data_IF_800101290768
#
_entry.id   IF_800101290768
#
_cell.length_a   1.000
_cell.length_b   1.000
_cell.length_c   1.000
_cell.angle_alpha   90.00
_cell.angle_beta   90.00
_cell.angle_gamma   90.00
#
_symmetry.space_group_name_H-M   'P 1'
#
loop_
_entity.id
_entity.type
_entity.pdbx_description
1 polymer ?
#
# COMPACT_ATOMS: atom_id res chain seq x y z
N UNK A 1 -12.01 -15.30 -19.51
CA UNK A 1 -13.23 -14.44 -19.65
C UNK A 1 -12.63 -12.48 -19.87
N UNK A 2 -13.35 -12.87 -21.35
CA UNK A 2 -13.62 -10.62 -21.10
C UNK A 2 -13.92 -9.95 -19.91
N UNK A 3 -13.46 -8.84 -19.89
CA UNK A 3 -14.33 -7.80 -19.01
C UNK A 3 -15.68 -8.07 -18.95
N UNK A 4 -16.82 -7.62 -19.43
CA UNK A 4 -18.18 -7.48 -20.78
C UNK A 4 -18.68 -9.12 -19.66
N UNK A 5 -18.00 -9.73 -20.34
CA UNK A 5 -18.88 -11.27 -19.89
C UNK A 5 -18.54 -11.40 -18.69
N UNK A 6 -17.34 -11.20 -17.73
CA UNK A 6 -17.49 -11.51 -16.32
C UNK A 6 -18.22 -10.58 -15.76
N UNK A 7 -18.68 -9.18 -16.40
CA UNK A 7 -19.32 -8.22 -15.68
C UNK A 7 -20.97 -9.05 -15.68
N UNK A 8 -21.35 -9.42 -16.84
CA UNK A 8 -22.91 -9.90 -17.37
C UNK A 8 -22.99 -11.29 -16.58
N UNK A 9 -21.96 -12.08 -16.12
CA UNK A 9 -21.69 -13.44 -15.47
C UNK A 9 -22.11 -13.12 -13.88
N UNK A 10 -20.99 -11.71 -12.88
CA UNK A 10 -21.39 -11.44 -11.93
C UNK A 10 -22.49 -10.65 -11.63
N UNK A 11 -22.95 -9.43 -12.21
CA UNK A 11 -24.30 -9.46 -12.07
C UNK A 11 -25.72 -10.24 -12.25
N UNK A 12 -25.24 -11.59 -12.94
CA UNK A 12 -26.38 -12.35 -13.13
C UNK A 12 -26.29 -12.85 -11.49
N UNK A 13 -25.18 -13.41 -10.79
CA UNK A 13 -24.71 -14.12 -9.76
C UNK A 13 -24.44 -12.89 -8.59
N UNK A 14 -24.92 -11.94 -8.65
CA UNK A 14 -24.20 -10.89 -8.17
C UNK A 14 -24.71 -11.36 -6.17
N UNK A 15 -26.14 -11.83 -6.03
CA UNK A 15 -26.48 -11.73 -4.46
C UNK A 15 -25.16 -13.31 -4.09
N UNK A 16 -25.01 -13.99 -4.62
CA UNK A 16 -23.78 -15.20 -4.41
C UNK A 16 -22.06 -14.49 -4.35
N UNK A 17 -22.36 -13.49 -4.96
CA UNK A 17 -20.74 -12.64 -5.02
C UNK A 17 -20.92 -11.88 -3.65
N UNK A 18 -21.71 -11.11 -3.44
CA UNK A 18 -21.71 -9.99 -2.21
C UNK A 18 -21.48 -11.44 -0.65
N UNK A 19 -22.53 -12.27 -1.11
CA UNK A 19 -22.17 -13.06 -0.02
C UNK A 19 -20.76 -13.76 0.58
N UNK A 20 -20.33 -14.31 -0.40
CA UNK A 20 -18.98 -14.64 -0.52
C UNK A 20 -18.09 -13.91 0.31
N UNK A 21 -18.07 -12.37 -0.77
CA UNK A 21 -16.98 -11.13 -0.49
C UNK A 21 -17.46 -10.60 1.18
N UNK A 22 -18.41 -10.86 1.42
CA UNK A 22 -19.07 -10.57 2.98
C UNK A 22 -18.57 -11.78 4.04
N UNK A 23 -18.96 -13.10 4.03
CA UNK A 23 -18.74 -13.99 4.35
C UNK A 23 -17.05 -14.16 4.55
N UNK A 24 -16.26 -14.22 3.18
CA UNK A 24 -14.46 -14.24 3.53
C UNK A 24 -14.45 -13.13 4.41
N UNK A 25 -14.56 -11.96 4.23
CA UNK A 25 -13.65 -10.78 4.25
C UNK A 25 -14.37 -10.58 5.89
N UNK A 26 -15.70 -10.73 6.57
CA UNK A 26 -15.38 -11.42 8.05
C UNK A 26 -15.14 -12.29 8.49
N UNK A 27 -14.84 -13.30 7.85
CA UNK A 27 -13.57 -14.54 8.58
C UNK A 27 -12.57 -14.09 8.22
N UNK A 28 -11.88 -13.25 7.31
CA UNK A 28 -10.23 -13.20 7.74
C UNK A 28 -10.27 -12.03 8.52
N UNK A 29 -11.25 -10.93 9.14
CA UNK A 29 -11.16 -10.18 9.86
C UNK A 29 -10.81 -10.40 11.33
N UNK A 30 -11.92 -11.56 11.89
CA UNK A 30 -11.91 -11.97 12.96
C UNK A 30 -10.61 -13.03 12.96
N UNK A 31 -10.13 -13.80 12.22
CA UNK A 31 -8.90 -14.65 11.97
C UNK A 31 -7.86 -13.71 11.73
N UNK A 32 -7.41 -12.22 11.29
CA UNK A 32 -6.61 -11.43 11.68
C UNK A 32 -6.46 -10.64 13.11
N UNK A 33 -7.38 -10.17 13.39
CA UNK A 33 -7.87 -9.17 14.45
C UNK A 33 -6.76 -9.54 15.55
N UNK A 34 -6.64 -10.97 16.22
CA UNK A 34 -5.91 -11.48 17.34
C UNK A 34 -4.00 -11.37 16.90
N UNK A 35 -4.14 -11.19 16.01
CA UNK A 35 -2.29 -11.29 15.82
C UNK A 35 -1.96 -9.55 15.52
N UNK A 36 -3.08 -9.03 14.76
CA UNK A 36 -2.94 -7.43 14.62
C UNK A 36 -3.41 -6.45 15.52
N UNK A 37 -4.15 -6.84 16.47
CA UNK A 37 -4.56 -6.06 18.00
C UNK A 37 -5.01 -5.29 17.63
N UNK A 38 -5.93 -4.84 16.46
CA UNK A 38 -5.89 -2.84 16.51
C UNK A 38 -7.02 -3.41 15.41
N UNK A 39 -8.22 -2.50 15.53
CA UNK A 39 -9.49 -2.96 14.69
C UNK A 39 -9.04 -1.85 13.15
N UNK A 40 -8.44 -1.01 13.92
CA UNK A 40 -8.01 -0.03 12.86
C UNK A 40 -6.61 0.03 12.50
N UNK A 41 -6.57 -1.15 12.27
CA UNK A 41 -5.33 -1.58 11.44
C UNK A 41 -5.15 -1.64 10.13
N UNK A 42 -4.12 -0.92 9.36
CA UNK A 42 -4.36 -1.65 7.75
C UNK A 42 -4.37 -2.38 7.50
N UNK A 43 -3.82 -3.27 8.18
CA UNK A 43 -3.72 -4.77 7.55
C UNK A 43 -5.53 -5.41 7.25
N UNK A 44 -6.16 -5.07 8.06
CA UNK A 44 -7.48 -5.27 8.08
C UNK A 44 -7.95 -5.18 6.28
N UNK A 45 -7.57 -3.75 6.03
CA UNK A 45 -7.61 -3.03 4.35
C UNK A 45 -7.38 -3.82 3.20
N UNK A 46 -5.95 -4.44 3.20
CA UNK A 46 -4.88 -5.06 2.66
C UNK A 46 -5.60 -6.50 2.18
N UNK A 47 -5.93 -6.92 3.67
CA UNK A 47 -5.90 -8.41 3.77
C UNK A 47 -7.18 -8.98 3.57
N UNK A 48 -8.30 -7.96 4.45
CA UNK A 48 -9.38 -8.97 4.85
C UNK A 48 -10.48 -8.28 4.05
N UNK A 49 -10.26 -7.01 4.03
CA UNK A 49 -11.30 -6.06 2.84
C UNK A 49 -10.93 -6.85 1.46
N UNK A 50 -9.49 -6.12 0.89
CA UNK A 50 -9.34 -6.46 -0.99
C UNK A 50 -9.57 -7.78 -1.41
N UNK A 51 -8.42 -8.88 -0.22
CA UNK A 51 -7.93 -10.25 -0.15
C UNK A 51 -9.39 -10.85 -0.52
N UNK A 52 -10.58 -10.61 0.63
CA UNK A 52 -11.71 -10.84 0.95
C UNK A 52 -12.91 -10.79 -0.38
N UNK A 53 -12.51 -9.84 -0.79
CA UNK A 53 -13.49 -9.00 -2.16
C UNK A 53 -13.12 -9.98 -3.32
N UNK A 54 -11.45 -9.89 -3.59
CA UNK A 54 -10.76 -11.16 -4.82
C UNK A 54 -11.11 -12.45 -4.86
N UNK A 55 -11.23 -12.86 -3.30
CA UNK A 55 -11.44 -14.29 -3.21
C UNK A 55 -12.58 -15.10 -3.58
N UNK A 56 -13.62 -13.80 -3.41
CA UNK A 56 -15.45 -14.43 -3.79
C UNK A 56 -15.34 -14.07 -5.31
N UNK A 57 -14.53 -13.65 -5.91
CA UNK A 57 -14.25 -13.41 -7.63
C UNK A 57 -13.80 -14.93 -7.63
N UNK A 58 -12.74 -15.75 -7.25
CA UNK A 58 -11.88 -16.80 -7.04
C UNK A 58 -13.15 -17.85 -7.07
N UNK A 59 -13.87 -17.56 -5.82
CA UNK A 59 -14.85 -19.06 -5.30
C UNK A 59 -15.66 -19.10 -6.36
N UNK A 60 -16.29 -17.94 -6.33
CA UNK A 60 -17.62 -17.85 -7.38
C UNK A 60 -17.08 -18.24 -8.91
N UNK A 61 -16.07 -18.16 -9.36
CA UNK A 61 -15.77 -18.91 -10.84
C UNK A 61 -15.94 -20.17 -10.80
N UNK A 62 -14.92 -20.95 -9.55
CA UNK A 62 -14.58 -22.51 -8.82
C UNK A 62 -15.70 -22.67 -8.81
N UNK A 63 -16.82 -22.42 -8.03
CA UNK A 63 -18.53 -23.15 -7.92
C UNK A 63 -18.94 -23.19 -9.27
N UNK A 64 -19.00 -22.80 -10.32
CA UNK A 64 -19.22 -22.39 -11.85
C UNK A 64 -17.92 -22.91 -12.89
N UNK A 65 -17.57 -23.79 -12.31
CA UNK A 65 -16.48 -24.83 -13.11
C UNK A 65 -15.78 -23.74 -14.45
N UNK A 66 -15.48 -22.40 -14.22
CA UNK A 66 -14.83 -21.40 -14.68
C UNK A 66 -13.07 -21.47 -14.38
N UNK A 67 -12.68 -22.08 -13.28
CA UNK A 67 -11.32 -21.98 -13.09
C UNK A 67 -11.15 -23.61 -12.70
N UNK A 68 -9.63 -23.89 -13.22
CA UNK A 68 -9.63 -25.21 -12.83
C UNK A 68 -9.51 -25.56 -11.20
N UNK A 69 -9.34 -26.68 -10.65
CA UNK A 69 -9.17 -27.03 -9.48
C UNK A 69 -7.97 -26.79 -9.36
N UNK A 70 -6.51 -27.14 -10.19
CA UNK A 70 -4.95 -26.95 -9.62
C UNK A 70 -4.77 -25.60 -9.65
N UNK A 71 -5.67 -24.40 -10.57
CA UNK A 71 -4.96 -23.18 -10.11
C UNK A 71 -6.35 -22.60 -8.88
N UNK A 72 -6.79 -23.10 -8.30
CA UNK A 72 -7.97 -23.04 -7.23
C UNK A 72 -7.25 -23.61 -6.05
N UNK A 73 -6.70 -24.87 -5.68
CA UNK A 73 -5.85 -24.87 -4.83
C UNK A 73 -4.68 -24.34 -4.96
N UNK A 74 -3.90 -23.86 -5.68
CA UNK A 74 -2.82 -23.00 -5.73
C UNK A 74 -3.00 -21.48 -5.12
N UNK A 75 -4.57 -21.20 -5.25
CA UNK A 75 -4.67 -19.66 -4.47
C UNK A 75 -4.68 -19.95 -3.06
N UNK A 76 -5.65 -20.52 -3.26
CA UNK A 76 -5.97 -21.05 -1.66
C UNK A 76 -4.90 -21.64 -0.46
N UNK A 77 -3.46 -22.54 -1.22
CA UNK A 77 -2.74 -22.80 -0.44
C UNK A 77 -1.60 -21.55 -0.32
N UNK A 78 -1.59 -20.72 -1.34
CA UNK A 78 -0.50 -19.43 -0.81
C UNK A 78 -1.16 -18.84 -0.46
N UNK A 79 -2.29 -18.47 -0.01
CA UNK A 79 -3.10 -17.47 0.80
C UNK A 79 -3.04 -17.87 2.39
N UNK A 80 -3.28 -19.34 2.46
CA UNK A 80 -3.29 -20.35 3.73
C UNK A 80 -1.63 -20.16 4.54
N UNK A 81 -1.09 -20.72 3.43
CA UNK A 81 0.71 -20.51 3.40
C UNK A 81 1.10 -18.99 4.44
N UNK A 82 1.13 -17.94 3.53
CA UNK A 82 0.89 -16.63 3.77
C UNK A 82 0.62 -16.68 5.30
N UNK A 83 -0.81 -16.66 5.53
CA UNK A 83 -1.37 -16.45 6.53
C UNK A 83 -0.43 -17.44 7.85
N UNK A 84 -0.42 -18.39 7.26
CA UNK A 84 0.09 -19.32 8.69
C UNK A 84 1.41 -18.70 9.01
N UNK A 85 2.31 -18.76 7.87
CA UNK A 85 4.03 -17.91 8.15
C UNK A 85 3.53 -16.46 8.99
N UNK A 86 2.79 -15.58 8.28
CA UNK A 86 2.33 -14.30 9.38
C UNK A 86 2.35 -14.58 10.84
N UNK A 87 1.44 -15.27 10.93
CA UNK A 87 1.04 -15.76 12.25
C UNK A 87 2.03 -16.06 13.18
N UNK A 88 3.38 -17.06 12.62
CA UNK A 88 4.02 -17.54 13.36
C UNK A 88 5.45 -16.49 13.82
N UNK A 89 5.27 -15.67 12.25
CA UNK A 89 6.59 -14.29 12.22
C UNK A 89 6.24 -13.07 13.33
N UNK A 90 4.69 -13.05 13.52
CA UNK A 90 4.22 -12.08 14.04
C UNK A 90 4.44 -11.69 15.58
N UNK A 91 4.69 -13.12 16.25
CA UNK A 91 4.51 -13.67 17.88
C UNK A 91 5.64 -13.61 18.48
N UNK A 92 6.95 -13.14 17.78
CA UNK A 92 8.13 -13.34 18.26
C UNK A 92 9.33 -11.90 19.14
N UNK A 93 8.58 -12.21 19.84
CA UNK A 93 9.87 -10.81 20.46
C UNK A 93 11.24 -10.84 20.45
N UNK A 94 11.55 -11.97 19.99
CA UNK A 94 13.51 -11.79 20.09
C UNK A 94 13.70 -10.99 18.52
N UNK A 95 12.81 -11.46 17.69
CA UNK A 95 12.77 -10.79 16.20
C UNK A 95 13.16 -9.26 16.06
N UNK A 96 12.48 -8.33 17.33
CA UNK A 96 12.48 -7.12 17.28
C UNK A 96 13.55 -6.76 17.98
N UNK A 97 14.25 -7.19 18.90
CA UNK A 97 15.55 -7.10 19.88
C UNK A 97 16.77 -6.79 18.93
N UNK A 98 16.84 -7.96 18.54
CA UNK A 98 18.10 -8.28 17.67
C UNK A 98 17.82 -7.96 16.19
N UNK A 99 16.75 -7.10 15.89
CA UNK A 99 16.52 -6.44 14.55
C UNK A 99 18.04 -5.39 14.14
N UNK A 100 18.20 -5.29 13.09
CA UNK A 100 19.38 -4.31 12.27
C UNK A 100 18.70 -2.66 12.40
N UNK A 101 17.17 -2.58 12.49
CA UNK A 101 16.36 -1.82 12.31
C UNK A 101 16.62 -0.73 14.05
N UNK A 102 16.46 -1.79 14.80
CA UNK A 102 16.64 -0.92 15.95
C UNK A 102 18.29 -0.75 16.64
N UNK A 103 18.77 -1.14 16.40
CA UNK A 103 20.30 -0.61 16.57
C UNK A 103 20.58 0.44 15.81
N UNK A 104 20.28 0.46 14.69
CA UNK A 104 20.29 1.51 13.78
C UNK A 104 19.60 2.74 14.75
N UNK A 105 18.39 2.68 14.98
CA UNK A 105 17.88 3.65 15.76
C UNK A 105 18.10 4.37 16.80
N UNK A 106 19.00 3.24 18.16
CA UNK A 106 19.51 4.01 19.16
C UNK A 106 20.50 4.87 18.97
N UNK A 107 21.35 4.54 17.53
CA UNK A 107 22.15 5.69 17.06
C UNK A 107 21.77 7.09 16.90
N UNK A 108 20.28 7.21 16.67
CA UNK A 108 19.45 8.76 15.99
C UNK A 108 19.36 9.38 17.12
N UNK A 109 19.14 8.56 18.51
CA UNK A 109 17.88 8.82 19.34
C UNK A 109 18.98 10.15 19.95
N UNK A 110 20.28 10.28 20.27
CA UNK A 110 20.33 11.29 20.78
C UNK A 110 20.97 12.73 20.31
N UNK A 111 20.01 12.74 18.58
CA UNK A 111 19.85 14.11 17.68
C UNK A 111 18.53 14.18 17.21
N UNK A 112 17.80 13.71 17.94
CA UNK A 112 16.40 13.72 17.60
C UNK A 112 15.55 14.90 16.91
N UNK A 113 15.44 15.77 17.62
CA UNK A 113 15.51 16.96 17.57
C UNK A 113 16.10 17.95 16.14
N UNK A 114 17.26 17.58 15.78
CA UNK A 114 17.72 18.06 14.58
C UNK A 114 17.49 16.98 13.47
N UNK A 115 17.47 16.03 13.28
CA UNK A 115 17.10 15.32 12.18
C UNK A 115 15.60 15.29 11.85
N UNK A 116 14.70 15.63 12.74
CA UNK A 116 13.02 16.19 12.49
C UNK A 116 13.34 17.18 12.23
N UNK A 117 13.96 18.21 12.29
CA UNK A 117 14.32 19.73 11.20
C UNK A 117 14.69 19.26 10.39
N UNK A 118 16.10 18.58 10.22
CA UNK A 118 16.16 18.64 8.53
C UNK A 118 15.08 17.85 7.98
N UNK A 119 15.06 16.70 8.24
CA UNK A 119 13.77 16.18 6.79
C UNK A 119 12.26 17.16 6.93
N UNK A 120 11.93 18.42 7.70
CA UNK A 120 10.95 19.07 7.95
C UNK A 120 11.74 19.84 6.20
N UNK A 121 12.78 20.25 6.67
CA UNK A 121 13.38 21.42 5.74
C UNK A 121 13.89 20.93 4.30
N UNK A 122 14.14 19.40 4.42
CA UNK A 122 14.01 18.68 3.07
C UNK A 122 13.18 18.35 2.19
N UNK A 123 11.98 18.10 3.02
CA UNK A 123 10.70 17.84 2.49
C UNK A 123 9.97 19.28 2.08
N UNK A 124 10.12 19.82 2.76
CA UNK A 124 9.77 21.78 1.56
C UNK A 124 10.48 22.09 0.66
N UNK A 125 11.42 21.57 0.95
CA UNK A 125 12.46 21.67 -0.05
C UNK A 125 12.49 21.53 -1.58
N UNK A 126 12.29 19.64 -1.55
CA UNK A 126 11.61 19.20 -2.69
C UNK A 126 10.37 18.88 -2.93
N UNK A 127 9.47 19.78 -2.06
CA UNK A 127 7.70 20.44 -2.33
C UNK A 127 8.09 21.64 -3.39
N UNK A 128 8.55 22.66 -2.77
CA UNK A 128 9.27 23.87 -4.05
C UNK A 128 9.56 23.12 -5.43
N UNK A 129 10.61 22.30 -4.91
CA UNK A 129 11.36 22.34 -6.35
C UNK A 129 10.32 21.37 -7.52
N UNK A 130 9.50 20.71 -6.99
CA UNK A 130 8.53 19.72 -7.38
C UNK A 130 7.80 20.98 -7.80
N UNK A 131 6.85 21.66 -7.30
CA UNK A 131 6.07 22.90 -8.01
C UNK A 131 6.42 23.89 -8.64
N UNK A 132 8.05 23.67 -8.95
CA UNK A 132 8.50 24.76 -9.82
C UNK A 132 8.49 23.86 -11.51
N UNK A 133 8.29 22.64 -11.44
CA UNK A 133 8.35 21.59 -12.46
C UNK A 133 7.29 21.44 -13.45
N UNK A 134 6.31 21.35 -12.21
CA UNK A 134 5.02 20.78 -12.37
C UNK A 134 4.04 21.83 -12.03
N UNK A 135 3.16 22.42 -13.66
CA UNK A 135 2.09 23.33 -13.59
C UNK A 135 0.89 22.31 -12.98
N UNK A 136 0.16 23.60 -12.07
CA UNK A 136 -0.83 23.36 -11.24
C UNK A 136 -1.95 22.87 -11.84
N UNK A 137 -2.29 23.25 -13.27
CA UNK A 137 -3.36 22.51 -14.11
C UNK A 137 -3.06 20.75 -14.92
N UNK A 138 -1.59 20.53 -14.68
CA UNK A 138 -1.19 19.26 -14.85
C UNK A 138 -1.58 18.11 -13.83
N UNK A 139 -2.16 18.31 -12.60
CA UNK A 139 -2.85 17.65 -11.42
C UNK A 139 -4.25 16.97 -11.83
N UNK A 140 -5.03 17.69 -13.09
CA UNK A 140 -6.22 17.54 -13.13
C UNK A 140 -6.29 16.38 -14.63
N UNK A 141 -5.31 16.70 -15.11
CA UNK A 141 -5.17 16.22 -16.40
C UNK A 141 -4.43 14.45 -16.61
N UNK A 142 -3.98 14.30 -15.83
CA UNK A 142 -3.13 12.79 -15.50
C UNK A 142 -1.96 12.95 -15.29
N UNK A 143 -2.38 12.20 -13.75
CA UNK A 143 -0.94 11.45 -13.05
C UNK A 143 0.40 11.52 -13.84
N UNK A 144 0.01 10.31 -14.26
CA UNK A 144 1.28 9.93 -14.90
C UNK A 144 2.23 10.61 -15.80
N UNK A 145 1.60 11.64 -16.46
CA UNK A 145 2.49 12.46 -17.41
C UNK A 145 2.96 13.36 -16.51
N UNK A 146 2.34 13.97 -15.16
CA UNK A 146 2.86 14.90 -14.54
C UNK A 146 4.37 14.46 -14.18
N UNK A 147 4.61 13.13 -13.65
CA UNK A 147 5.73 12.66 -12.55
C UNK A 147 6.15 12.13 -13.19
N UNK A 148 6.36 12.26 -15.04
CA UNK A 148 7.47 11.82 -16.26
C UNK A 148 8.51 12.56 -15.88
N UNK A 149 9.88 12.01 -15.63
CA UNK A 149 11.46 12.83 -14.79
C UNK A 149 11.57 12.81 -13.60
N UNK A 150 10.30 12.88 -12.71
CA UNK A 150 10.28 13.44 -11.11
C UNK A 150 10.50 12.24 -10.52
N UNK A 151 10.42 11.12 -11.15
CA UNK A 151 9.72 9.91 -9.90
C UNK A 151 10.32 9.72 -8.74
N UNK A 152 12.04 9.76 -8.59
CA UNK A 152 12.72 9.84 -7.23
C UNK A 152 12.53 10.91 -6.58
N UNK A 153 11.95 11.88 -6.72
CA UNK A 153 11.92 12.99 -5.89
C UNK A 153 10.16 12.59 -5.51
N UNK A 154 9.65 12.50 -6.12
CA UNK A 154 8.37 11.86 -5.46
C UNK A 154 8.43 10.70 -4.67
N UNK A 155 9.17 10.00 -4.80
CA UNK A 155 8.61 8.80 -4.09
C UNK A 155 9.86 9.11 -2.62
N UNK A 156 10.77 10.06 -2.69
CA UNK A 156 11.57 10.64 -1.71
C UNK A 156 10.81 11.43 -0.53
N UNK A 157 9.75 12.10 -1.47
CA UNK A 157 8.34 13.11 -0.84
C UNK A 157 7.63 12.02 -0.23
N UNK A 158 7.38 11.20 -0.78
CA UNK A 158 6.13 10.32 -0.36
C UNK A 158 6.06 9.61 0.69
N UNK A 159 7.64 9.15 0.90
CA UNK A 159 7.98 8.06 1.74
C UNK A 159 8.20 9.06 3.56
N UNK A 160 9.07 10.24 3.18
CA UNK A 160 9.11 11.18 4.00
C UNK A 160 7.60 12.07 4.67
N UNK A 161 7.05 12.28 4.08
CA UNK A 161 5.68 12.52 4.21
C UNK A 161 4.73 11.44 5.00
N UNK A 162 4.96 10.25 5.33
CA UNK A 162 4.40 9.34 5.40
C UNK A 162 5.58 9.49 7.07
N UNK A 163 6.75 9.12 6.95
CA UNK A 163 7.29 8.85 8.29
C UNK A 163 6.85 10.15 9.30
N UNK A 164 7.42 11.58 8.58
CA UNK A 164 7.24 12.85 9.29
C UNK A 164 5.91 13.38 9.94
N UNK A 165 4.69 12.52 9.22
CA UNK A 165 3.29 12.86 9.76
C UNK A 165 2.93 12.08 10.96
N UNK A 166 3.53 10.64 11.05
CA UNK A 166 3.75 9.81 11.83
C UNK A 166 4.47 10.32 12.83
N UNK A 167 5.50 11.44 12.98
CA UNK A 167 6.23 11.40 13.79
C UNK A 167 5.90 12.82 14.89
N UNK A 168 5.32 13.79 13.87
CA UNK A 168 4.60 14.75 14.16
C UNK A 168 3.48 14.53 15.51
N UNK A 169 2.71 13.24 15.20
CA UNK A 169 1.34 12.92 15.48
C UNK A 169 1.99 11.99 16.81
N UNK A 170 3.29 11.53 17.04
CA UNK A 170 3.67 10.83 18.67
C UNK A 170 3.45 12.14 19.05
N UNK A 171 4.33 12.82 18.94
CA UNK A 171 4.74 14.56 20.11
C UNK A 171 3.40 15.07 20.02
N UNK A 172 2.11 14.94 19.18
CA UNK A 172 1.00 15.40 19.57
C UNK A 172 0.09 14.20 20.93
N UNK A 173 0.37 13.49 20.34
CA UNK A 173 0.30 12.15 21.56
C UNK A 173 0.73 12.43 23.32
N UNK A 174 1.99 12.45 23.15
CA UNK A 174 2.60 12.43 24.35
C UNK A 174 2.46 14.18 24.80
N UNK A 175 2.85 14.94 24.14
CA UNK A 175 2.53 16.61 24.75
C UNK A 175 1.07 16.85 24.22
N UNK A 176 0.08 16.57 23.83
CA UNK A 176 -0.87 17.67 23.74
C UNK A 176 -0.67 18.57 23.08
N UNK A 177 0.19 19.17 22.63
CA UNK A 177 0.18 20.45 21.63
C UNK A 177 -0.49 20.21 20.56
N UNK A 178 -1.69 21.05 20.25
CA UNK A 178 -2.37 20.93 19.22
C UNK A 178 -1.82 21.20 17.71
N UNK A 179 -0.46 22.16 18.07
CA UNK A 179 0.07 22.56 16.97
C UNK A 179 0.41 21.63 16.07
N UNK A 180 1.28 20.28 16.76
CA UNK A 180 1.46 19.08 15.86
C UNK A 180 0.57 18.85 14.97
N UNK A 181 -0.44 18.62 15.74
CA UNK A 181 -1.47 18.06 15.32
C UNK A 181 -1.99 18.41 13.41
N UNK A 182 -1.72 19.88 13.86
CA UNK A 182 -1.88 20.72 12.55
C UNK A 182 -0.80 20.18 11.40
N UNK A 183 -0.03 20.41 11.99
CA UNK A 183 1.36 20.75 11.22
C UNK A 183 1.59 19.02 10.85
N UNK A 184 1.00 17.53 11.59
CA UNK A 184 1.19 16.52 10.45
C UNK A 184 -0.50 16.46 9.97
N UNK A 185 -1.23 16.99 10.22
CA UNK A 185 -2.65 17.24 8.75
C UNK A 185 -1.81 17.87 7.37
N UNK A 186 -1.49 19.13 7.66
CA UNK A 186 -0.99 19.92 6.80
C UNK A 186 0.18 19.47 5.90
N UNK A 187 0.93 18.38 6.39
CA UNK A 187 2.13 17.98 5.64
C UNK A 187 1.11 16.52 4.61
N UNK A 188 -0.12 16.14 5.42
CA UNK A 188 -1.05 15.20 4.71
C UNK A 188 -1.53 15.72 3.73
N UNK A 189 -2.16 16.92 3.97
CA UNK A 189 -3.06 17.25 2.83
C UNK A 189 -2.26 17.95 1.83
N UNK A 190 -0.90 18.30 1.83
CA UNK A 190 -0.01 18.72 1.06
C UNK A 190 0.26 17.64 -0.13
N UNK A 191 0.62 16.28 0.89
CA UNK A 191 1.40 15.12 0.08
C UNK A 191 0.45 14.55 -0.77
N UNK A 192 -1.04 14.62 -0.39
CA UNK A 192 -2.31 14.05 -0.87
C UNK A 192 -2.56 14.75 -1.87
N UNK A 193 -2.25 16.23 -2.18
CA UNK A 193 -2.43 17.03 -3.14
C UNK A 193 -1.09 16.52 -4.74
N UNK A 194 0.09 16.41 -4.30
CA UNK A 194 1.06 15.91 -4.70
C UNK A 194 0.79 14.21 -5.85
N UNK A 195 0.51 13.67 -4.46
CA UNK A 195 0.42 12.26 -4.87
C UNK A 195 -1.00 12.27 -5.89
N UNK A 196 -1.62 13.24 -6.27
CA UNK A 196 -2.72 12.94 -7.19
C UNK A 196 -3.58 11.87 -6.54
N UNK A 197 -3.39 10.96 -5.78
CA UNK A 197 -4.43 9.44 -5.43
C UNK A 197 -4.96 9.99 -3.88
N UNK A 198 -5.74 9.98 -4.12
CA UNK A 198 -6.76 9.51 -2.83
C UNK A 198 -6.25 8.69 -2.18
N UNK A 199 -5.36 8.02 -2.42
CA UNK A 199 -5.12 6.48 -1.70
C UNK A 199 -4.11 6.69 -0.67
N UNK A 200 -3.41 8.65 -0.99
CA UNK A 200 -2.72 8.55 -0.19
C UNK A 200 -2.73 9.44 1.25
N UNK A 201 -4.04 9.83 0.97
CA UNK A 201 -4.61 10.41 2.40
C UNK A 201 -5.07 9.20 3.44
N UNK A 202 -5.66 8.18 2.85
CA UNK A 202 -5.92 7.34 3.24
C UNK A 202 -4.14 6.33 4.06
N UNK A 203 -3.51 6.38 3.62
CA UNK A 203 -2.39 5.35 4.11
C UNK A 203 -1.94 6.58 5.35
N UNK A 204 -1.87 7.96 5.26
CA UNK A 204 -1.53 8.75 6.09
C UNK A 204 -2.13 8.40 7.42
N UNK A 205 -3.66 8.49 6.88
CA UNK A 205 -4.63 7.85 8.11
C UNK A 205 -3.96 6.39 8.96
N UNK A 206 -4.20 5.77 8.04
CA UNK A 206 -3.18 4.25 8.82
C UNK A 206 -2.11 4.40 9.34
N UNK A 207 -1.00 5.13 9.04
CA UNK A 207 -0.10 5.45 9.96
C UNK A 207 -0.05 6.08 11.14
N UNK A 208 -1.23 7.25 11.30
CA UNK A 208 -1.46 7.72 12.76
C UNK A 208 -1.93 7.17 13.01
N UNK A 209 -3.17 6.07 12.92
CA UNK A 209 -3.61 4.71 13.34
C UNK A 209 -3.02 3.80 14.08
N UNK A 210 -1.84 3.76 13.51
CA UNK A 210 -0.72 2.79 13.92
C UNK A 210 0.30 3.30 15.07
N UNK A 211 0.42 4.63 15.18
CA UNK A 211 1.31 5.39 16.22
C UNK A 211 0.49 5.71 16.99
N UNK A 212 -1.06 5.90 17.10
CA UNK A 212 -1.68 5.73 18.28
C UNK A 212 -2.22 4.30 18.68
N UNK A 213 -1.77 3.59 17.94
CA UNK A 213 -1.70 2.15 18.68
C UNK A 213 -0.55 1.89 19.17
N UNK A 214 0.50 2.35 18.66
CA UNK A 214 2.01 2.07 19.69
C UNK A 214 2.12 2.68 20.75
N UNK A 215 1.31 3.81 20.54
CA UNK A 215 2.30 4.93 21.88
C UNK A 215 0.86 4.68 22.88
N UNK A 216 -0.41 4.41 22.53
CA UNK A 216 -1.06 4.42 23.88
C UNK A 216 -1.16 3.53 24.39
N UNK A 217 -1.32 1.93 23.42
CA UNK A 217 -1.81 0.37 23.34
C UNK A 217 -2.98 0.21 23.77
N UNK A 218 -3.69 1.34 23.32
CA UNK A 218 -5.61 1.17 23.70
C UNK A 218 -6.05 1.35 22.34
N UNK A 219 -6.71 0.23 21.91
CA UNK A 219 -7.04 -0.49 21.13
C UNK A 219 -8.57 1.13 20.69
N UNK A 220 -8.55 1.50 19.91
CA UNK A 220 -9.82 2.58 19.70
C UNK A 220 -11.09 1.72 20.13
N UNK A 221 -11.96 2.17 21.12
CA UNK A 221 -13.18 1.80 21.39
C UNK A 221 -14.07 2.90 20.52
N UNK A 222 -14.89 1.94 19.62
CA UNK A 222 -15.90 2.67 19.06
C UNK A 222 -17.23 3.25 20.39
N UNK A 223 -17.52 4.30 20.59
CA UNK A 223 -18.46 4.66 21.57
C UNK A 223 -19.87 4.96 20.35
N UNK A 224 -20.65 4.52 20.74
CA UNK A 224 -22.13 4.45 19.82
C UNK A 224 -22.14 5.91 19.66
N UNK A 225 -21.89 7.29 19.93
CA UNK A 225 -21.92 8.59 19.37
C UNK A 225 -20.44 8.40 18.36
N UNK A 226 -19.95 7.68 18.40
CA UNK A 226 -18.54 8.13 17.51
C UNK A 226 -18.94 7.12 15.68
N UNK A 227 -19.73 5.92 16.45
CA UNK A 227 -20.24 4.85 15.51
C UNK A 227 -21.50 5.76 13.97
N UNK A 228 -22.43 6.60 15.21
CA UNK A 228 -23.33 7.35 14.17
C UNK A 228 -22.71 8.60 13.34
N UNK A 229 -21.82 9.32 14.05
CA UNK A 229 -21.13 10.47 13.43
C UNK A 229 -20.00 9.98 11.96
N UNK A 230 -19.56 8.46 12.06
CA UNK A 230 -18.59 8.01 11.17
C UNK A 230 -19.68 7.84 10.08
N UNK A 231 -20.75 6.71 10.24
CA UNK A 231 -22.01 6.46 9.57
C UNK A 231 -22.53 7.46 8.91
N UNK A 232 -22.73 8.98 9.89
CA UNK A 232 -23.66 10.38 8.86
C UNK A 232 -22.57 10.60 8.15
N UNK A 233 -21.05 10.76 8.57
CA UNK A 233 -19.90 10.83 7.41
C UNK A 233 -19.62 10.44 6.06
N UNK A 234 -19.78 8.89 6.39
CA UNK A 234 -19.91 7.89 5.43
C UNK A 234 -21.19 7.64 4.52
N UNK A 235 -22.35 8.25 5.20
CA UNK A 235 -23.40 8.35 4.19
C UNK A 235 -23.22 9.99 3.45
N UNK A 236 -22.66 10.71 3.83
CA UNK A 236 -22.80 12.03 3.54
C UNK A 236 -21.48 11.76 2.16
N UNK A 237 -20.44 11.08 2.35
CA UNK A 237 -19.63 11.15 1.79
C UNK A 237 -20.15 10.21 0.25
N UNK A 238 -21.17 9.40 0.60
CA UNK A 238 -21.10 7.92 -0.40
C UNK A 238 -22.32 8.76 -1.11
N UNK A 239 -22.89 9.88 -0.82
CA UNK A 239 -23.81 10.44 -1.53
C UNK A 239 -23.45 11.71 -2.72
N UNK A 240 -22.71 12.00 -1.96
CA UNK A 240 -21.34 12.99 -2.47
C UNK A 240 -20.88 12.51 -3.64
N UNK A 241 -20.07 11.16 -3.31
CA UNK A 241 -19.46 10.19 -4.73
C UNK A 241 -20.71 10.38 -5.88
N UNK A 242 -21.67 9.88 -5.09
CA UNK A 242 -23.01 9.12 -5.97
C UNK A 242 -23.60 10.41 -6.97
N UNK A 243 -23.33 11.47 -6.59
CA UNK A 243 -23.52 12.93 -7.08
C UNK A 243 -22.44 12.93 -8.68
N UNK A 244 -21.31 13.02 -7.63
CA UNK A 244 -21.07 13.25 -9.19
C UNK A 244 -20.82 11.62 -9.90
N UNK A 245 -20.50 10.68 -9.71
CA UNK A 245 -20.46 9.48 -10.64
C UNK A 245 -22.09 9.71 -11.71
N UNK A 246 -23.04 10.09 -10.93
CA UNK A 246 -23.98 10.72 -12.00
C UNK A 246 -24.00 11.62 -12.79
N UNK A 247 -23.20 13.23 -12.80
CA UNK A 247 -23.09 14.20 -13.40
C UNK A 247 -21.90 13.54 -14.15
N UNK A 248 -20.72 12.61 -14.05
CA UNK A 248 -19.66 12.22 -15.16
C UNK A 248 -20.21 11.80 -15.68
N UNK A 249 -21.30 9.98 -15.54
CA UNK A 249 -21.86 9.48 -16.81
C UNK A 249 -22.45 10.04 -17.31
N UNK A 250 -23.47 11.78 -17.26
CA UNK A 250 -24.02 12.12 -17.94
C UNK A 250 -23.28 12.44 -19.08
N UNK A 251 -21.79 13.21 -18.77
CA UNK A 251 -20.38 13.73 -20.17
C UNK A 251 -20.48 12.69 -20.86
N UNK A 252 -20.20 11.64 -20.33
CA UNK A 252 -19.99 10.25 -21.19
C UNK A 252 -20.69 9.55 -22.18
N UNK A 253 -21.84 10.12 -21.62
CA UNK A 253 -22.99 9.31 -22.62
C UNK A 253 -23.75 8.09 -22.27
N UNK A 254 -23.04 7.89 -21.01
CA UNK A 254 -23.64 6.64 -20.40
C UNK A 254 -25.09 7.14 -19.46
N UNK A 255 -26.04 6.73 -20.10
CA UNK A 255 -27.55 7.35 -19.47
C UNK A 255 -28.38 6.13 -19.10
N UNK A 256 -28.21 5.05 -19.46
CA UNK A 256 -29.01 3.82 -19.00
C UNK A 256 -28.34 2.83 -18.35
N UNK A 257 -28.84 1.90 -17.26
CA UNK A 257 -27.84 0.79 -17.06
C UNK A 257 -27.73 -0.33 -18.20
N UNK A 258 -26.93 -1.02 -18.23
CA UNK A 258 -26.48 -1.72 -19.38
C UNK A 258 -26.66 -3.11 -18.39
N UNK A 259 -26.18 -3.22 -17.47
CA UNK A 259 -25.58 -4.67 -15.98
C UNK A 259 -26.71 -4.77 -15.57
N UNK A 260 -27.94 -3.70 -14.63
CA UNK A 260 -28.64 -3.72 -13.87
C UNK A 260 -30.39 -3.15 -14.30
N UNK A 261 -31.00 -3.98 -15.31
CA UNK A 261 -32.57 -3.55 -15.64
C UNK A 261 -32.93 -2.86 -14.49
N UNK A 262 -33.58 -1.84 -14.49
CA UNK A 262 -33.82 -0.66 -13.94
C UNK A 262 -33.55 0.06 -12.74
N UNK A 263 -32.54 -0.29 -12.57
CA UNK A 263 -31.40 0.16 -11.70
C UNK A 263 -30.39 1.45 -11.80
N UNK A 264 -30.11 2.49 -10.91
CA UNK A 264 -29.65 4.41 -11.30
C UNK A 264 -28.97 3.66 -12.09
N UNK A 265 -27.95 4.60 -12.48
CA UNK A 265 -27.12 4.26 -13.57
C UNK A 265 -25.41 4.55 -12.50
N UNK A 266 -26.18 5.12 -11.51
CA UNK A 266 -24.99 6.01 -10.21
C UNK A 266 -24.77 4.60 -9.55
N UNK A 267 -25.07 3.66 -8.84
CA UNK A 267 -24.94 2.76 -8.24
C UNK A 267 -24.64 1.30 -9.27
N UNK A 268 -24.99 1.20 -10.37
CA UNK A 268 -24.36 0.47 -11.34
C UNK A 268 -22.70 0.86 -11.48
N UNK A 269 -22.23 2.37 -11.90
CA UNK A 269 -20.71 2.55 -12.01
C UNK A 269 -20.36 2.57 -10.66
N UNK A 270 -20.94 2.77 -9.55
CA UNK A 270 -20.38 2.42 -8.19
C UNK A 270 -20.18 0.70 -8.08
N UNK A 271 -20.78 0.14 -8.32
CA UNK A 271 -20.70 -1.28 -8.00
C UNK A 271 -19.07 -1.63 -9.42
N UNK A 272 -19.13 -1.39 -10.66
CA UNK A 272 -18.19 -1.33 -11.63
C UNK A 272 -17.42 -0.86 -10.80
N UNK A 273 -17.36 -0.14 -10.27
CA UNK A 273 -16.07 0.57 -9.62
C UNK A 273 -15.62 -0.15 -8.30
N UNK A 274 -16.38 -0.84 -8.09
CA UNK A 274 -15.88 -1.50 -6.52
C UNK A 274 -15.17 -3.02 -6.70
N UNK A 275 -15.93 -3.57 -8.05
CA UNK A 275 -15.38 -4.27 -8.70
C UNK A 275 -14.13 -4.38 -9.71
N UNK A 276 -13.98 -3.35 -10.22
CA UNK A 276 -12.55 -2.85 -11.52
C UNK A 276 -11.67 -2.41 -9.80
N UNK A 277 -12.42 -2.46 -8.91
CA UNK A 277 -11.07 -2.16 -7.62
C UNK A 277 -11.04 -3.27 -7.16
N UNK A 278 -11.76 -4.18 -7.17
CA UNK A 278 -11.76 -5.53 -6.37
C UNK A 278 -10.53 -6.97 -6.93
N UNK A 279 -9.93 -6.48 -7.72
CA UNK A 279 -9.25 -6.94 -8.36
C UNK A 279 -9.65 -7.84 -9.86
N UNK A 280 -9.10 -7.61 -10.69
CA UNK A 280 -9.15 -8.59 -12.15
C UNK A 280 -8.61 -9.83 -12.26
N UNK A 281 -8.95 -10.83 -11.16
CA UNK A 281 -8.33 -12.10 -10.85
C UNK A 281 -8.95 -13.03 -12.05
N UNK A 282 -10.50 -12.22 -12.70
CA UNK A 282 -10.93 -13.13 -13.37
C UNK A 282 -10.28 -13.39 -14.73
N UNK A 283 -9.55 -12.19 -14.85
CA UNK A 283 -8.54 -12.09 -16.31
C UNK A 283 -7.50 -13.04 -16.73
N UNK A 284 -7.19 -13.61 -15.40
CA UNK A 284 -5.42 -14.31 -15.68
C UNK A 284 -6.63 -15.95 -15.24
N UNK A 285 -7.68 -15.80 -14.57
CA UNK A 285 -7.54 -17.40 -13.95
C UNK A 285 -8.20 -18.28 -15.05
N UNK A 286 -9.23 -17.94 -15.43
CA UNK A 286 -9.84 -18.32 -16.87
C UNK A 286 -9.15 -18.65 -17.71
N UNK A 287 -9.60 -19.77 -18.76
CA UNK A 287 -8.75 -20.41 -20.26
C UNK A 287 -7.36 -20.30 -19.42
N UNK A 288 -6.85 -20.72 -18.42
CA UNK A 288 -5.21 -20.64 -18.29
C UNK A 288 -4.25 -19.23 -18.90
N UNK A 289 -4.74 -17.85 -18.87
CA UNK A 289 -4.26 -16.58 -19.10
C UNK A 289 -2.77 -17.04 -18.56
N UNK A 290 -2.84 -16.86 -17.38
CA UNK A 290 -2.24 -17.04 -16.20
C UNK A 290 -0.82 -17.65 -16.69
N UNK A 291 -0.50 -18.96 -17.35
CA UNK A 291 0.18 -19.39 -17.86
C UNK A 291 0.80 -19.53 -19.07
N UNK A 292 0.40 -18.37 -20.21
CA UNK A 292 0.65 -17.71 -20.81
C UNK A 292 1.82 -16.72 -20.84
N UNK A 293 1.92 -15.93 -19.79
CA UNK A 293 2.62 -15.20 -19.18
C UNK A 293 4.29 -15.53 -19.25
N UNK A 294 4.74 -15.04 -19.56
CA UNK A 294 6.53 -14.93 -20.12
C UNK A 294 7.31 -14.29 -19.25
N UNK A 295 7.74 -14.61 -18.08
CA UNK A 295 8.67 -13.85 -17.34
C UNK A 295 10.33 -14.59 -17.17
N UNK A 296 11.30 -13.97 -17.94
CA UNK A 296 12.21 -14.31 -17.90
C UNK A 296 13.08 -14.24 -17.09
N UNK A 297 13.16 -12.95 -16.00
CA UNK A 297 14.05 -12.40 -15.24
C UNK A 297 12.90 -12.81 -14.03
N UNK A 298 12.64 -13.31 -13.08
CA UNK A 298 11.91 -12.66 -11.90
C UNK A 298 11.77 -12.26 -10.99
N UNK A 299 13.76 -12.14 -10.65
CA UNK A 299 14.25 -11.33 -9.52
C UNK A 299 13.86 -9.89 -10.28
N UNK A 300 14.64 -9.57 -11.29
CA UNK A 300 14.54 -8.06 -11.80
C UNK A 300 13.70 -7.69 -12.05
N UNK A 301 12.36 -8.59 -12.19
CA UNK A 301 10.88 -7.48 -12.66
C UNK A 301 10.35 -7.15 -11.15
N UNK A 302 11.16 -8.19 -10.08
CA UNK A 302 10.18 -7.81 -8.70
C UNK A 302 11.22 -6.48 -8.65
N UNK A 303 12.49 -6.03 -8.50
CA UNK A 303 13.23 -5.12 -8.12
C UNK A 303 12.89 -3.90 -9.40
N UNK A 304 12.59 -4.06 -10.09
CA UNK A 304 12.02 -3.01 -11.19
C UNK A 304 11.48 -1.61 -10.91
N UNK A 305 10.75 -1.55 -9.99
CA UNK A 305 9.86 -0.61 -9.37
C UNK A 305 11.13 -0.11 -8.18
N UNK A 306 11.67 -0.54 -8.02
CA UNK A 306 12.73 -0.24 -6.40
C UNK A 306 13.93 0.43 -7.54
N UNK A 307 14.55 0.43 -8.55
CA UNK A 307 15.23 1.18 -9.23
C UNK A 307 14.84 2.27 -10.71
N UNK A 308 13.09 1.71 -10.78
CA UNK A 308 12.24 2.59 -11.93
C UNK A 308 12.82 2.02 -13.62
N UNK A 309 11.23 1.42 -13.82
CA UNK A 309 10.90 1.02 -15.33
C UNK A 309 12.36 1.35 -16.19
N UNK A 310 12.24 2.90 -16.32
CA UNK A 310 13.25 3.43 -17.36
C UNK A 310 14.40 3.50 -17.32
N UNK A 311 14.79 3.24 -15.80
CA UNK A 311 16.52 3.02 -15.77
C UNK A 311 17.00 1.39 -16.16
N UNK A 312 16.26 0.79 -15.46
CA UNK A 312 16.44 -0.80 -15.15
C UNK A 312 15.98 -1.25 -17.47
N UNK A 313 15.34 -0.75 -17.69
CA UNK A 313 14.89 -1.34 -18.80
C UNK A 313 16.54 -0.65 -19.84
N UNK A 314 16.96 0.69 -19.35
CA UNK A 314 18.33 1.12 -20.59
C UNK A 314 19.06 -0.08 -19.69
N UNK A 315 19.56 -0.29 -18.31
CA UNK A 315 20.43 -0.91 -18.06
C UNK A 315 20.61 -3.06 -18.66
N UNK A 316 19.47 -2.96 -18.82
CA UNK A 316 19.42 -4.46 -19.30
C UNK A 316 18.50 -4.87 -20.31
N UNK A 317 18.17 -3.91 -21.23
CA UNK A 317 17.72 -3.86 -22.70
C UNK A 317 16.35 -5.02 -22.61
N UNK A 318 15.54 -4.42 -21.53
CA UNK A 318 14.35 -5.47 -21.10
C UNK A 318 13.33 -4.63 -20.86
N UNK A 319 11.93 -4.68 -21.66
CA UNK A 319 10.95 -3.47 -21.71
C UNK A 319 9.78 -4.66 -19.73
N UNK A 320 10.39 -4.08 -19.13
CA UNK A 320 10.51 -4.20 -17.72
C UNK A 320 8.43 -3.43 -17.17
N UNK A 321 8.39 -2.87 -18.16
CA UNK A 321 6.77 -2.14 -18.48
C UNK A 321 5.78 -3.26 -18.56
N UNK A 322 6.13 -2.98 -20.42
CA UNK A 322 5.02 -4.45 -21.13
C UNK A 322 5.27 -5.53 -20.56
N UNK A 323 6.27 -6.52 -19.85
CA UNK A 323 6.90 -7.99 -19.25
C UNK A 323 6.16 -7.73 -18.15
N UNK A 324 5.35 -6.80 -17.17
CA UNK A 324 4.75 -7.09 -16.37
C UNK A 324 3.42 -7.95 -16.05
N UNK A 325 3.63 -8.54 -14.81
CA UNK A 325 2.10 -9.88 -15.44
C UNK A 325 0.90 -9.29 -15.27
N UNK A 326 0.92 -8.27 -14.83
CA UNK A 326 -0.62 -7.85 -14.90
C UNK A 326 -1.31 -6.58 -16.51
N UNK A 327 0.27 -6.67 -16.60
CA UNK A 327 0.48 -5.98 -18.11
C UNK A 327 0.08 -6.87 -19.39
N UNK A 328 1.28 -8.48 -19.34
CA UNK A 328 0.75 -9.49 -20.04
C UNK A 328 -0.73 -9.73 -20.19
N UNK A 329 -1.32 -10.18 -18.81
CA UNK A 329 -2.70 -10.56 -18.66
C UNK A 329 -3.47 -9.77 -19.43
N UNK A 330 -3.20 -8.52 -19.44
CA UNK A 330 -4.46 -7.58 -20.01
C UNK A 330 -4.16 -7.21 -21.80
N UNK A 331 -2.65 -7.59 -21.62
CA UNK A 331 -2.45 -7.72 -23.37
C UNK A 331 -2.97 -9.04 -24.30
N UNK A 332 -3.26 -9.97 -23.32
CA UNK A 332 -3.67 -11.28 -24.33
C UNK A 332 -5.02 -10.84 -24.36
N UNK A 333 -5.98 -10.29 -23.76
CA UNK A 333 -7.84 -9.63 -24.11
C UNK A 333 -7.75 -8.69 -25.13
N UNK A 334 -6.57 -7.56 -24.79
CA UNK A 334 -6.47 -6.03 -25.80
C UNK A 334 -4.88 -6.00 -26.19
N UNK A 335 -4.74 -7.21 -27.33
CA UNK A 335 -3.31 -6.57 -27.63
C UNK A 335 -3.14 -5.39 -28.30
N UNK A 336 -4.05 -4.06 -28.78
CA UNK A 336 -3.87 -3.35 -29.34
C UNK A 336 -3.62 -2.32 -28.51
N UNK A 337 -4.00 -2.04 -26.99
CA UNK A 337 -4.28 -1.11 -26.30
C UNK A 337 -2.80 -0.55 -25.79
N UNK A 338 -2.55 0.69 -26.50
CA UNK A 338 -1.46 1.42 -25.76
C UNK A 338 -1.40 1.59 -24.40
N UNK A 339 -2.11 1.87 -23.92
CA UNK A 339 -2.27 2.21 -22.46
C UNK A 339 -1.83 1.43 -21.47
N UNK A 340 -1.22 1.93 -20.11
CA UNK A 340 -0.38 1.16 -19.44
C UNK A 340 -1.68 1.07 -18.45
N UNK A 341 -2.10 -0.23 -18.77
CA UNK A 341 -3.44 -0.45 -17.54
C UNK A 341 -3.29 -2.33 -17.63
N UNK A 342 -3.71 -2.91 -16.61
CA UNK A 342 -3.84 -4.39 -16.16
C UNK A 342 -4.36 -5.04 -14.98
N UNK A 343 -4.65 -6.07 -14.62
CA UNK A 343 -5.42 -6.69 -13.08
C UNK A 343 -3.63 -6.07 -12.08
N UNK A 344 -4.00 -6.02 -11.17
CA UNK A 344 -2.66 -5.90 -9.83
C UNK A 344 -2.04 -7.51 -9.82
N UNK A 345 -0.84 -7.19 -9.74
CA UNK A 345 0.24 -8.77 -9.53
C UNK A 345 0.24 -8.86 -8.26
N UNK A 346 -0.93 -9.72 -7.07
CA UNK A 346 -1.16 -10.24 -6.18
C UNK A 346 0.02 -10.68 -6.13
N UNK A 347 0.13 -10.87 -4.84
CA UNK A 347 1.55 -11.87 -4.42
C UNK A 347 1.29 -13.04 -4.94
N UNK A 348 0.33 -13.37 -4.79
CA UNK A 348 -0.05 -15.52 -4.84
C UNK A 348 0.34 -15.15 -6.82
N UNK A 349 -0.61 -14.78 -7.86
CA UNK A 349 -0.53 -14.71 -8.72
C UNK A 349 0.98 -14.14 -9.72
N UNK A 350 1.23 -13.44 -9.04
CA UNK A 350 2.87 -12.91 -8.98
C UNK A 350 3.82 -14.01 -8.70
N UNK A 351 3.61 -14.67 -7.58
CA UNK A 351 4.09 -15.78 -7.46
C UNK A 351 4.30 -17.04 -7.82
N UNK A 352 3.53 -17.09 -8.81
CA UNK A 352 2.90 -18.05 -9.47
C UNK A 352 3.82 -17.95 -10.84
N UNK A 353 3.44 -17.10 -11.59
CA UNK A 353 3.80 -16.46 -12.71
C UNK A 353 5.76 -16.28 -12.50
N UNK A 354 6.14 -16.17 -11.55
CA UNK A 354 7.50 -15.79 -11.22
C UNK A 354 8.08 -17.53 -10.92
N UNK A 355 7.19 -17.89 -10.39
CA UNK A 355 8.36 -19.10 -10.03
C UNK A 355 7.61 -20.58 -10.47
N UNK A 356 6.52 -20.78 -10.70
CA UNK A 356 5.00 -21.93 -10.86
C UNK A 356 4.56 -22.05 -9.84
N UNK A 357 4.10 -23.29 -9.40
CA UNK A 357 3.00 -23.58 -8.23
C UNK A 357 4.22 -23.93 -7.17
N UNK A 358 5.14 -24.41 -6.65
CA UNK A 358 5.82 -24.69 -5.31
C UNK A 358 6.62 -23.49 -5.27
N UNK A 359 7.26 -22.63 -6.00
CA UNK A 359 8.16 -21.94 -5.79
C UNK A 359 7.53 -20.43 -5.48
N UNK A 360 6.01 -20.30 -5.85
CA UNK A 360 4.88 -19.52 -5.90
C UNK A 360 4.15 -19.41 -4.16
N UNK A 361 4.11 -20.97 -4.10
CA UNK A 361 4.03 -21.05 -2.20
C UNK A 361 4.94 -20.96 -1.67
N UNK A 362 6.08 -20.89 -1.96
CA UNK A 362 7.39 -20.48 -0.82
C UNK A 362 7.68 -18.81 -1.34
N UNK A 363 7.26 -18.57 -2.38
CA UNK A 363 7.13 -16.78 -2.28
C UNK A 363 6.38 -16.55 -1.60
N UNK A 364 5.16 -16.69 -1.26
CA UNK A 364 3.81 -16.32 -0.28
C UNK A 364 4.59 -16.77 0.82
N UNK A 365 5.02 -17.56 1.25
CA UNK A 365 5.42 -17.86 2.63
C UNK A 365 6.51 -16.79 3.12
N UNK A 366 7.41 -16.22 2.56
CA UNK A 366 8.73 -15.05 2.39
C UNK A 366 7.54 -13.56 2.92
N UNK A 367 6.36 -13.64 1.78
CA UNK A 367 6.00 -11.99 1.91
C UNK A 367 5.28 -12.77 3.45
N UNK A 368 4.62 -13.45 4.04
CA UNK A 368 3.62 -13.64 5.04
C UNK A 368 5.17 -13.75 6.23
N UNK A 369 6.33 -14.01 5.52
CA UNK A 369 7.05 -13.74 6.80
C UNK A 369 7.94 -12.35 6.92
N UNK A 370 7.77 -12.05 5.93
CA UNK A 370 8.69 -10.43 5.81
C UNK A 370 7.47 -9.22 6.45
N UNK A 371 6.22 -9.45 6.43
CA UNK A 371 5.28 -8.86 7.18
C UNK A 371 4.69 -9.03 8.58
N UNK A 372 5.11 -9.93 8.83
CA UNK A 372 4.88 -10.80 10.18
C UNK A 372 6.24 -10.42 11.03
N UNK A 373 6.77 -10.06 10.81
CA UNK A 373 8.47 -9.41 11.38
C UNK A 373 8.55 -8.29 11.23
N UNK A 374 7.55 -7.03 11.00
CA UNK A 374 7.50 -5.74 10.30
C UNK A 374 5.98 -5.92 11.69
N UNK A 375 5.43 -6.80 11.53
CA UNK A 375 4.19 -6.40 12.75
C UNK A 375 4.56 -6.95 13.91
N UNK A 376 5.65 -7.71 13.96
CA UNK A 376 6.40 -8.02 15.58
C UNK A 376 7.29 -6.72 15.84
N UNK A 377 7.67 -5.74 14.94
CA UNK A 377 7.99 -4.34 15.38
C UNK A 377 7.05 -3.49 16.13
N UNK A 378 5.96 -3.59 15.58
CA UNK A 378 4.44 -3.04 15.71
C UNK A 378 4.24 -3.42 17.36
N UNK A 379 4.52 -4.32 17.68
CA UNK A 379 3.84 -5.09 18.53
C UNK A 379 4.55 -5.08 19.50
N UNK A 380 6.15 -4.79 19.24
CA UNK A 380 7.15 -4.73 20.64
C UNK A 380 7.97 -3.16 20.73
N UNK A 381 8.18 -2.26 19.89
CA UNK A 381 8.54 -1.33 19.98
C UNK A 381 7.62 0.14 20.98
N UNK A 382 7.35 -0.44 22.32
CA UNK A 382 6.57 0.40 23.09
C UNK A 382 7.40 1.18 23.89
N UNK A 383 7.46 2.19 24.28
CA UNK A 383 8.26 3.28 25.36
C UNK A 383 9.22 3.81 24.36
N UNK A 384 9.38 3.79 22.78
CA UNK A 384 10.52 3.78 22.22
C UNK A 384 10.54 5.51 21.65
N UNK A 385 11.75 5.65 21.44
CA UNK A 385 11.87 7.05 20.77
C UNK A 385 10.30 7.51 19.96
N UNK A 386 10.58 8.74 19.40
CA UNK A 386 9.63 9.17 18.64
C UNK A 386 9.81 8.56 16.84
N UNK A 387 11.45 9.06 16.91
CA UNK A 387 12.23 7.91 15.68
C UNK A 387 11.80 6.62 15.36
N UNK A 388 12.04 5.97 16.04
CA UNK A 388 11.53 4.73 16.30
C UNK A 388 10.37 4.20 15.52
N UNK A 389 9.15 4.98 16.68
CA UNK A 389 7.61 4.82 16.83
C UNK A 389 7.23 5.12 14.79
N UNK A 390 7.95 6.30 14.60
CA UNK A 390 7.57 6.80 13.23
C UNK A 390 8.37 6.03 11.98
N UNK A 391 9.35 5.27 11.97
CA UNK A 391 10.00 4.76 11.27
C UNK A 391 9.36 3.39 11.08
N UNK A 392 8.93 3.02 12.24
CA UNK A 392 8.29 1.16 11.99
C UNK A 392 6.90 1.65 12.08
N UNK A 393 6.69 2.30 12.35
CA UNK A 393 4.78 2.74 11.53
C UNK A 393 4.79 3.01 10.23
N UNK A 394 5.85 3.72 9.61
CA UNK A 394 5.66 4.19 8.17
C UNK A 394 6.36 2.30 7.71
N UNK A 395 7.08 1.87 7.62
CA UNK A 395 7.76 0.75 7.55
C UNK A 395 6.11 -0.34 6.92
N UNK A 396 5.55 -0.29 8.47
CA UNK A 396 4.99 -1.68 8.76
C UNK A 396 3.31 -0.99 7.52
N UNK A 397 2.67 0.21 7.66
CA UNK A 397 2.17 0.44 6.44
C UNK A 397 2.38 0.21 4.93
N UNK A 398 4.13 0.85 4.82
CA UNK A 398 4.61 0.84 3.66
C UNK A 398 5.28 -1.02 3.16
N UNK A 399 5.04 -1.43 4.07
CA UNK A 399 5.09 -3.28 4.11
C UNK A 399 3.76 -3.92 3.45
N UNK A 400 2.32 -3.71 3.57
CA UNK A 400 1.18 -3.66 3.16
C UNK A 400 0.69 -4.16 2.12
N UNK A 401 1.31 -3.34 1.00
CA UNK A 401 1.30 -2.92 -0.38
C UNK A 401 1.77 -4.02 -0.81
N UNK A 402 3.24 -5.19 -0.30
CA UNK A 402 3.43 -6.81 -0.77
C UNK A 402 2.14 -7.41 -1.13
N UNK A 403 1.07 -7.26 -0.50
CA UNK A 403 0.54 -8.32 -0.89
C UNK A 403 -0.64 -7.82 -1.65
N UNK A 404 -0.91 -6.68 -2.55
CA UNK A 404 -1.00 -6.41 -3.85
C UNK A 404 -0.52 -6.04 -4.77
N UNK A 405 1.01 -6.13 -4.07
CA UNK A 405 1.88 -5.80 -5.84
C UNK A 405 3.09 -6.32 -4.74
N UNK A 406 3.96 -7.19 -5.06
CA UNK A 406 5.16 -7.42 -4.41
C UNK A 406 6.58 -6.34 -4.82
N UNK A 407 6.00 -5.75 -5.93
CA UNK A 407 7.31 -5.13 -6.68
C UNK A 407 7.05 -3.84 -6.16
N UNK A 408 6.25 -3.37 -6.02
CA UNK A 408 5.40 -1.87 -5.57
C UNK A 408 5.80 -1.87 -3.69
N UNK A 409 5.56 -2.73 -3.56
CA UNK A 409 5.65 -2.72 -1.96
C UNK A 409 7.33 -3.22 -1.47
N UNK A 410 8.41 -3.64 -2.12
CA UNK A 410 9.44 -3.62 -2.04
C UNK A 410 10.31 -2.35 -2.06
N UNK A 411 9.71 -1.48 -3.51
CA UNK A 411 10.16 -0.61 -3.64
C UNK A 411 9.88 0.88 -2.30
N UNK A 412 8.66 0.68 -1.76
CA UNK A 412 8.50 1.44 -0.73
C UNK A 412 8.97 0.94 0.80
N UNK A 413 9.28 -0.42 0.56
CA UNK A 413 10.52 -0.65 2.15
C UNK A 413 11.55 -0.12 1.75
N UNK A 414 12.28 -0.19 0.89
CA UNK A 414 13.55 0.64 -0.12
C UNK A 414 13.81 1.61 0.75
N UNK A 415 12.58 2.82 0.49
CA UNK A 415 12.41 4.09 0.14
C UNK A 415 12.55 4.22 1.61
N UNK A 416 12.10 3.74 2.56
CA UNK A 416 12.51 3.98 4.08
C UNK A 416 13.49 3.98 4.78
N UNK A 417 14.20 2.47 4.06
CA UNK A 417 15.13 2.09 4.52
C UNK A 417 16.39 3.06 4.09
N UNK A 418 16.87 3.54 2.87
CA UNK A 418 17.20 4.77 2.53
C UNK A 418 17.10 6.20 3.27
N UNK A 419 15.75 6.38 3.71
CA UNK A 419 15.73 7.64 4.80
C UNK A 419 16.41 7.09 5.63
N UNK A 420 16.21 6.28 6.37
CA UNK A 420 16.98 5.73 7.71
C UNK A 420 18.12 5.85 7.62
N UNK A 421 19.28 5.20 6.34
CA UNK A 421 20.36 5.21 6.08
C UNK A 421 21.05 6.73 5.91
N UNK A 422 20.72 7.05 5.16
CA UNK A 422 20.54 8.63 5.29
C UNK A 422 20.89 9.52 6.47
N UNK A 423 19.43 9.66 7.17
CA UNK A 423 19.67 9.83 8.79
C UNK A 423 20.64 9.35 9.47
N UNK A 424 21.24 8.21 9.08
CA UNK A 424 22.55 7.62 10.41
C UNK A 424 23.71 8.09 9.49
N UNK A 425 24.07 8.26 8.52
CA UNK A 425 25.06 9.09 7.91
C UNK A 425 25.40 10.54 8.24
N UNK A 426 23.85 11.24 8.53
CA UNK A 426 24.55 12.84 8.71
C UNK A 426 24.49 12.86 10.12
N UNK A 427 23.92 11.84 10.82
CA UNK A 427 24.54 12.28 12.38
C UNK A 427 25.45 11.63 12.55
N UNK A 428 26.55 10.46 12.13
CA UNK A 428 27.91 10.00 12.11
C UNK A 428 28.09 11.10 11.89
N UNK A 429 28.30 12.09 10.88
CA UNK A 429 29.13 13.00 10.42
C UNK A 429 29.13 14.24 11.18
N UNK A 430 27.73 14.68 11.84
CA UNK A 430 27.15 15.37 12.69
C UNK A 430 28.15 15.65 14.25
N UNK A 431 28.28 14.18 14.28
CA UNK A 431 28.94 13.57 15.96
C UNK A 431 30.38 13.51 15.79
N UNK A 432 31.23 13.72 14.55
CA UNK A 432 32.35 13.16 14.06
C UNK A 432 33.06 15.17 14.11
N UNK A 433 31.70 16.29 13.65
CA UNK A 433 32.08 18.04 13.26
C UNK A 433 32.34 17.90 14.93
N UNK A 434 31.48 17.57 15.95
CA UNK A 434 31.86 18.41 17.03
C UNK A 434 32.39 17.75 18.27
N UNK A 435 33.30 16.72 18.01
CA UNK A 435 34.38 16.00 18.33
C UNK A 435 35.51 17.18 17.72
N UNK A 436 35.67 16.93 16.60
CA UNK A 436 36.59 17.43 15.88
C UNK A 436 36.38 19.28 16.73
N UNK A 437 35.38 20.22 17.12
CA UNK A 437 34.94 21.38 17.17
C UNK A 437 35.79 21.53 18.82
N UNK A 438 35.75 20.35 19.78
CA UNK A 438 36.01 20.68 21.03
C UNK A 438 37.75 20.32 20.85
N UNK A 439 38.20 19.23 19.94
CA UNK A 439 39.75 19.18 19.79
C UNK A 439 40.07 19.93 19.34
N UNK A 440 39.83 20.57 18.66
CA UNK A 440 40.30 22.39 18.04
C UNK A 440 40.28 23.79 18.82
N UNK A 441 39.31 23.63 19.83
CA UNK A 441 39.16 24.40 21.07
C UNK A 441 40.19 24.33 22.73
N UNK A 442 39.97 23.11 22.72
CA UNK A 442 41.66 22.54 23.52
C UNK A 442 42.64 22.69 22.71
N UNK A 443 43.02 22.84 21.73
CA UNK A 443 44.43 23.24 21.20
C UNK A 443 44.87 24.84 20.88
N UNK A 444 43.86 25.78 21.53
CA UNK A 444 43.79 27.00 21.88
C UNK A 444 44.22 27.64 22.94
N UNK A 445 43.77 26.64 23.98
CA UNK A 445 44.10 27.09 25.30
C UNK A 445 45.48 26.73 25.66
#
# INVERSE_FOLDING_TARGET
MRDYIFFDFLFSNYLEYVTYALLLSISLFFLSNWKVKNIMDPFHYYYAFTYGTGYAIILILFVHELVDFYLFSYLFLSGTFFFLIFCFSSGSKAKYNRSLFNRLSISIMDQERFLLKFLSILYLSLFVFYLSQVSLTMFFTSRFEANRGLGIIVRLMDALRVVLAGWYFYYYLRGRKKRFLIIALLISAIGALISGAKFAFLEQIYVLCVVGFITTRKTFKFNLRSLFLILIIASCFLLFSLYFISKLSVMIGYTSSQYIPGAPVALELLLLRILANGDAYYLSLTEHVIDTVIVEHPWLQLLSNTFGNSVMAKLFDIDFSNLDVGRQIWLYWYPDDPVMRGPTNHFDLAGYAYFGYVGGLLFSAVIGYVIGVVNSWKLYCDNSSAVVVAFVAALYCRSLPLILNPSVGIAYMVDIYIILFVSLVLITISKGATKNAYRHRDRNL
#
